data_IF_330270794046
#
_entry.id   IF_330270794046
#
_cell.length_a   1.000
_cell.length_b   1.000
_cell.length_c   1.000
_cell.angle_alpha   90.00
_cell.angle_beta   90.00
_cell.angle_gamma   90.00
#
_symmetry.space_group_name_H-M   'P 1'
#
loop_
_entity.id
_entity.type
_entity.pdbx_description
1 polymer ?
#
# COMPACT_ATOMS: atom_id res chain seq x y z
N UNK A 1 -6.45 -31.34 -1.25
CA UNK A 1 -6.92 -30.22 -0.72
C UNK A 1 -6.19 -30.40 0.98
N UNK A 2 -4.94 -29.89 1.06
CA UNK A 2 -5.12 -30.05 2.67
C UNK A 2 -4.48 -28.54 3.27
N UNK A 3 -5.51 -27.93 4.47
CA UNK A 3 -5.18 -26.74 5.07
C UNK A 3 -3.48 -26.83 5.74
N UNK A 4 -3.11 -26.06 5.82
CA UNK A 4 -1.47 -25.84 6.07
C UNK A 4 -1.69 -24.72 7.33
N UNK A 5 -2.00 -25.05 8.79
CA UNK A 5 -2.03 -24.07 9.74
C UNK A 5 -0.31 -23.97 9.68
N UNK A 6 -0.14 -22.22 9.96
CA UNK A 6 1.01 -21.61 10.25
C UNK A 6 0.55 -20.55 11.15
N UNK A 7 2.25 -20.86 12.33
CA UNK A 7 1.86 -19.73 13.50
C UNK A 7 3.27 -19.19 13.19
N UNK A 8 3.66 -18.33 13.67
CA UNK A 8 4.97 -17.23 13.48
C UNK A 8 5.09 -16.44 15.09
N UNK A 9 6.16 -16.75 15.69
CA UNK A 9 6.28 -15.93 16.90
C UNK A 9 7.02 -14.30 16.14
N UNK A 10 6.36 -13.87 16.40
CA UNK A 10 6.82 -12.03 16.18
C UNK A 10 7.31 -11.66 17.67
N UNK A 11 7.43 -12.00 18.57
CA UNK A 11 8.58 -11.23 19.93
C UNK A 11 9.05 -10.86 19.98
N UNK A 12 10.41 -10.97 18.61
CA UNK A 12 11.54 -10.42 18.77
C UNK A 12 11.07 -9.09 17.64
N UNK A 13 9.73 -8.57 17.61
CA UNK A 13 9.32 -6.88 16.12
C UNK A 13 8.75 -6.43 18.02
N UNK A 14 8.97 -6.60 18.99
CA UNK A 14 7.87 -5.81 19.96
C UNK A 14 8.26 -4.50 20.22
N UNK A 15 9.17 -3.80 19.98
CA UNK A 15 9.84 -2.49 20.03
C UNK A 15 8.56 -1.75 19.82
N UNK A 16 7.81 -0.88 20.55
CA UNK A 16 6.95 0.40 20.43
C UNK A 16 7.72 1.14 19.06
N UNK A 17 6.55 0.74 17.92
CA UNK A 17 6.97 1.88 16.88
C UNK A 17 7.27 0.86 15.39
N UNK A 18 8.32 -0.29 15.56
CA UNK A 18 8.40 -1.17 14.72
C UNK A 18 7.35 -1.59 14.03
N UNK A 19 7.62 -1.51 12.28
CA UNK A 19 6.59 -1.50 11.54
C UNK A 19 6.77 -3.02 11.11
N UNK A 20 6.06 -3.80 11.18
CA UNK A 20 6.18 -5.35 10.37
C UNK A 20 5.11 -5.29 8.87
N UNK A 21 5.64 -5.93 8.00
CA UNK A 21 5.35 -6.33 6.63
C UNK A 21 5.18 -7.71 6.79
N UNK A 22 3.62 -8.13 6.58
CA UNK A 22 3.22 -9.22 6.49
C UNK A 22 2.83 -9.65 4.81
N UNK A 23 3.59 -10.31 4.38
CA UNK A 23 3.66 -10.76 2.47
C UNK A 23 3.04 -12.24 2.27
N UNK A 24 2.17 -12.47 1.64
CA UNK A 24 1.94 -13.43 1.01
C UNK A 24 2.76 -13.85 -0.58
N UNK A 25 3.47 -14.64 -0.93
CA UNK A 25 4.11 -14.66 -1.65
C UNK A 25 3.53 -15.70 -2.98
N UNK A 26 2.38 -16.16 -3.91
CA UNK A 26 2.43 -17.43 -4.39
C UNK A 26 3.11 -17.23 -5.44
N UNK A 27 3.51 -18.12 -5.69
CA UNK A 27 4.46 -18.55 -6.99
C UNK A 27 3.42 -19.78 -7.77
N UNK A 28 3.29 -19.68 -9.01
CA UNK A 28 2.97 -20.51 -10.17
C UNK A 28 4.35 -21.09 -11.07
N UNK A 29 4.50 -22.42 -11.56
CA UNK A 29 5.96 -22.94 -12.00
C UNK A 29 5.27 -23.47 -13.19
N UNK A 30 3.56 -23.43 -13.22
CA UNK A 30 3.15 -24.33 -14.45
C UNK A 30 1.88 -23.97 -15.59
N UNK A 31 1.77 -24.23 -16.32
CA UNK A 31 0.57 -23.20 -16.79
C UNK A 31 -1.00 -23.70 -16.93
N UNK A 32 -1.35 -25.16 -15.83
CA UNK A 32 -2.10 -25.50 -15.75
C UNK A 32 -3.56 -24.51 -14.66
N UNK A 33 -4.26 -24.15 -15.27
CA UNK A 33 -5.16 -23.52 -14.22
C UNK A 33 -5.71 -24.30 -12.97
N UNK A 34 -5.44 -23.73 -11.62
CA UNK A 34 -5.84 -24.94 -10.70
C UNK A 34 -6.34 -23.84 -9.81
N UNK A 35 -7.15 -24.38 -8.86
CA UNK A 35 -8.21 -23.49 -7.96
C UNK A 35 -8.13 -22.54 -7.30
N UNK A 36 -6.51 -22.39 -7.43
CA UNK A 36 -6.04 -21.14 -6.92
C UNK A 36 -5.63 -21.23 -5.06
N UNK A 37 -5.43 -20.28 -4.33
CA UNK A 37 -4.72 -20.62 -2.80
C UNK A 37 -6.32 -19.75 -2.05
N UNK A 38 -6.11 -20.65 -1.04
CA UNK A 38 -7.31 -20.04 -0.05
C UNK A 38 -6.56 -19.57 1.64
N UNK A 39 -6.51 -18.28 1.77
CA UNK A 39 -6.17 -17.98 3.33
C UNK A 39 -7.15 -17.43 3.99
N UNK A 40 -7.67 -18.52 5.12
CA UNK A 40 -8.43 -18.26 6.37
C UNK A 40 -7.65 -18.18 7.37
N UNK A 41 -8.74 -17.59 8.73
CA UNK A 41 -8.31 -17.32 9.93
C UNK A 41 -7.02 -16.65 10.77
N UNK A 42 -6.79 -15.88 9.48
CA UNK A 42 -5.97 -14.82 9.69
C UNK A 42 -5.81 -13.80 11.21
N UNK A 43 -5.15 -14.11 12.13
CA UNK A 43 -5.14 -13.66 13.45
C UNK A 43 -3.90 -12.96 13.75
N UNK A 44 -3.59 -11.60 13.97
CA UNK A 44 -2.33 -11.33 14.84
C UNK A 44 -2.62 -11.07 16.11
N UNK A 45 -1.46 -11.56 16.74
CA UNK A 45 -1.85 -11.80 18.72
C UNK A 45 -0.55 -10.59 19.11
N UNK A 46 -1.02 -9.90 19.88
CA UNK A 46 -0.10 -9.69 21.08
C UNK A 46 0.52 -7.99 20.39
N UNK A 47 -0.91 -7.66 19.64
CA UNK A 47 -0.58 -6.29 19.18
C UNK A 47 -0.86 -4.91 20.15
N UNK A 48 -0.05 -3.85 20.59
CA UNK A 48 -0.08 -3.16 21.67
C UNK A 48 -1.68 -2.87 22.54
N UNK A 49 -1.88 -3.14 23.56
CA UNK A 49 -3.05 -3.12 24.25
C UNK A 49 -3.48 -2.02 25.03
N UNK A 50 -2.89 -0.89 24.42
CA UNK A 50 -2.78 0.38 25.58
C UNK A 50 -4.02 1.23 24.79
N UNK A 51 -4.90 2.12 25.66
CA UNK A 51 -5.74 2.60 25.17
C UNK A 51 -6.23 3.08 23.33
N UNK A 52 -7.22 2.55 23.17
CA UNK A 52 -7.62 2.60 21.55
C UNK A 52 -8.26 4.07 21.72
N UNK A 53 -7.51 5.04 21.50
CA UNK A 53 -7.46 6.65 21.67
C UNK A 53 -9.17 7.16 20.49
N UNK A 54 -10.08 6.20 20.73
CA UNK A 54 -11.17 6.74 19.36
C UNK A 54 -11.24 7.99 19.91
N UNK A 55 -10.43 8.87 19.59
CA UNK A 55 -10.80 10.47 19.61
C UNK A 55 -9.57 11.45 18.70
N UNK A 56 -9.75 10.86 17.40
CA UNK A 56 -8.45 11.34 16.54
C UNK A 56 -7.79 10.61 15.99
N UNK A 57 -8.27 10.24 14.30
CA UNK A 57 -7.84 9.26 13.44
C UNK A 57 -6.29 9.08 13.89
N UNK A 58 -5.28 7.94 14.31
CA UNK A 58 -4.22 7.79 14.44
C UNK A 58 -3.53 8.35 13.36
N UNK A 59 -2.69 9.41 13.90
CA UNK A 59 -1.54 9.84 12.49
C UNK A 59 -0.41 8.55 12.57
N UNK A 60 0.11 8.66 11.33
CA UNK A 60 1.23 7.73 10.93
C UNK A 60 2.18 8.05 11.62
N UNK A 61 3.15 7.01 12.06
CA UNK A 61 4.21 7.58 12.30
C UNK A 61 5.30 7.72 11.41
N UNK A 62 5.11 7.13 10.22
CA UNK A 62 5.69 7.08 8.96
C UNK A 62 5.06 7.38 7.80
N UNK A 63 5.82 7.93 6.97
CA UNK A 63 5.31 7.80 5.39
C UNK A 63 5.31 6.55 4.50
N UNK A 64 4.46 5.75 4.61
CA UNK A 64 4.70 4.26 3.60
C UNK A 64 3.00 4.41 2.75
N UNK A 65 3.28 3.42 1.67
CA UNK A 65 2.22 3.06 0.95
C UNK A 65 2.66 1.90 0.49
N UNK A 66 1.08 1.61 0.06
CA UNK A 66 0.76 -0.12 -0.29
C UNK A 66 1.23 -0.85 -1.60
N UNK A 67 1.22 -1.19 -2.35
CA UNK A 67 1.41 -1.24 -3.77
C UNK A 67 -0.18 -1.10 -4.22
N UNK A 68 0.22 -0.37 -5.53
CA UNK A 68 -1.40 -0.17 -6.39
C UNK A 68 -1.93 -1.20 -6.51
N UNK A 69 -3.30 -1.52 -6.11
CA UNK A 69 -4.47 -2.06 -6.60
C UNK A 69 -5.59 -1.87 -7.33
N UNK A 70 -5.90 -2.32 -8.51
CA UNK A 70 -5.66 -3.27 -9.25
C UNK A 70 -4.09 -3.10 -10.00
N UNK A 71 -3.33 -4.14 -10.23
CA UNK A 71 -2.19 -3.60 -10.97
C UNK A 71 -2.01 -5.00 -11.77
N UNK A 72 -2.04 -4.76 -13.33
CA UNK A 72 -2.40 -3.47 -14.13
C UNK A 72 -4.08 -2.89 -14.02
N UNK A 73 -3.84 -1.52 -14.38
CA UNK A 73 -4.71 -0.47 -13.86
C UNK A 73 -5.16 -0.31 -15.20
N UNK A 74 -6.78 -0.14 -15.16
CA UNK A 74 -8.11 0.31 -16.49
C UNK A 74 -8.46 1.32 -16.18
N UNK A 75 -8.73 2.59 -15.36
CA UNK A 75 -9.12 3.31 -14.89
C UNK A 75 -8.95 4.07 -13.36
N UNK A 76 -8.85 3.68 -12.41
CA UNK A 76 -8.40 3.88 -11.50
C UNK A 76 -7.20 3.05 -10.61
N UNK A 77 -6.42 3.12 -9.75
CA UNK A 77 -5.76 2.39 -8.98
C UNK A 77 -6.28 2.92 -7.16
N UNK A 78 -6.17 1.66 -6.08
CA UNK A 78 -5.81 2.17 -5.30
C UNK A 78 -4.49 1.48 -3.99
N UNK A 79 -4.37 2.54 -3.38
CA UNK A 79 -3.18 1.96 -2.42
C UNK A 79 -3.27 2.56 -0.99
N UNK A 80 -3.25 1.88 0.19
CA UNK A 80 -3.15 2.35 1.29
C UNK A 80 -2.00 3.20 1.76
N UNK A 81 -2.40 4.41 2.10
CA UNK A 81 -1.42 5.45 2.11
C UNK A 81 -1.29 5.70 3.81
N UNK A 82 -0.17 5.99 4.71
CA UNK A 82 0.32 6.60 5.67
C UNK A 82 0.88 7.66 5.62
N UNK A 83 0.62 9.34 6.08
CA UNK A 83 1.07 10.13 5.59
C UNK A 83 0.88 11.12 6.99
N UNK A 84 2.08 10.78 7.73
CA UNK A 84 2.43 11.16 9.33
C UNK A 84 2.13 13.05 9.23
N UNK A 85 2.83 13.53 8.17
CA UNK A 85 2.85 15.41 8.11
C UNK A 85 2.04 15.98 6.52
N UNK A 86 1.95 17.23 7.21
CA UNK A 86 1.42 17.86 5.54
C UNK A 86 2.22 19.35 5.77
N UNK A 87 2.15 20.13 4.35
CA UNK A 87 1.45 19.28 3.47
C UNK A 87 1.96 18.36 2.49
N UNK A 88 1.45 17.50 2.15
CA UNK A 88 1.66 16.52 0.99
C UNK A 88 1.38 16.12 -0.52
N UNK A 89 2.09 15.76 -1.00
CA UNK A 89 1.34 15.66 -2.25
C UNK A 89 2.00 14.44 -2.97
N UNK A 90 0.81 13.90 -3.86
CA UNK A 90 0.64 12.63 -4.50
C UNK A 90 0.94 13.17 -5.91
N UNK A 91 2.42 12.51 -6.70
CA UNK A 91 2.60 13.29 -8.11
C UNK A 91 2.93 11.64 -9.16
N UNK A 92 2.19 11.67 -10.12
CA UNK A 92 2.19 10.71 -10.77
C UNK A 92 3.20 11.06 -12.17
N UNK A 93 4.56 10.42 -12.76
CA UNK A 93 5.38 10.46 -13.48
C UNK A 93 5.12 9.45 -14.58
N UNK A 94 5.21 9.84 -16.03
CA UNK A 94 5.92 8.33 -16.97
C UNK A 94 6.88 8.36 -16.86
N UNK A 95 7.11 7.21 -18.02
CA UNK A 95 8.77 6.31 -17.75
C UNK A 95 9.73 7.90 -18.37
N UNK A 96 9.36 8.65 -19.04
CA UNK A 96 10.22 9.80 -19.58
C UNK A 96 10.70 10.68 -18.40
N UNK A 97 9.80 10.41 -16.99
CA UNK A 97 10.16 11.38 -15.70
C UNK A 97 9.08 12.90 -15.92
N UNK A 98 8.29 12.89 -17.17
CA UNK A 98 7.31 14.42 -16.92
C UNK A 98 6.16 13.57 -16.54
N UNK A 99 6.01 14.77 -15.12
CA UNK A 99 4.79 14.82 -14.68
C UNK A 99 3.87 15.07 -15.17
N UNK A 100 2.79 13.54 -15.06
CA UNK A 100 1.51 14.04 -15.44
C UNK A 100 0.16 14.46 -14.80
N UNK A 101 0.56 13.66 -13.37
CA UNK A 101 -0.64 14.88 -12.80
C UNK A 101 -0.33 14.61 -11.53
N UNK A 102 -0.36 16.07 -10.34
CA UNK A 102 -0.51 16.65 -9.22
C UNK A 102 -1.37 16.56 -8.70
N UNK A 103 -1.47 16.64 -7.37
CA UNK A 103 -2.32 16.74 -5.74
C UNK A 103 -1.71 16.79 -4.79
N UNK A 104 -2.23 17.86 -4.12
CA UNK A 104 -1.85 18.49 -2.98
C UNK A 104 -2.81 18.55 -2.01
N UNK A 105 -1.91 18.14 -0.48
CA UNK A 105 -3.16 18.08 0.60
C UNK A 105 -2.00 18.61 1.74
N UNK A 106 -3.55 19.22 2.71
CA UNK A 106 -3.10 20.42 3.66
C UNK A 106 -3.17 19.56 5.05
N UNK A 107 -3.46 18.00 5.31
CA UNK A 107 -3.88 17.04 6.47
C UNK A 107 -3.11 16.11 6.10
N UNK A 108 -2.54 15.70 7.35
CA UNK A 108 -1.94 14.26 7.15
C UNK A 108 -3.21 13.34 6.80
N UNK A 109 -2.64 12.01 6.39
CA UNK A 109 -3.49 11.13 5.55
C UNK A 109 -3.33 9.58 5.78
N UNK A 110 -4.53 8.70 6.50
CA UNK A 110 -4.07 7.50 6.71
C UNK A 110 -5.71 6.80 6.14
N UNK A 111 -5.40 5.79 5.01
CA UNK A 111 -6.13 4.67 4.59
C UNK A 111 -6.54 4.48 3.10
N UNK A 112 -7.21 4.26 2.55
CA UNK A 112 -7.38 3.83 1.02
C UNK A 112 -7.07 5.43 0.28
N UNK A 113 -6.13 5.47 -0.45
CA UNK A 113 -5.86 6.36 -1.37
C UNK A 113 -5.94 6.11 -2.39
N UNK A 114 -7.27 6.71 -3.42
CA UNK A 114 -7.81 6.54 -4.76
C UNK A 114 -7.21 7.64 -5.59
N UNK A 115 -6.64 6.80 -6.69
CA UNK A 115 -5.90 7.69 -8.15
C UNK A 115 -6.88 7.96 -9.31
N UNK A 116 -7.20 8.60 -9.99
CA UNK A 116 -8.18 8.25 -11.61
C UNK A 116 -7.10 8.88 -12.37
N UNK A 117 -6.61 7.32 -13.18
CA UNK A 117 -5.92 7.68 -14.63
C UNK A 117 -6.42 7.26 -15.79
N UNK A 118 -7.67 7.55 -15.67
CA UNK A 118 -8.92 7.33 -16.74
C UNK A 118 -8.89 8.51 -18.17
N UNK A 119 -7.91 9.45 -17.81
CA UNK A 119 -7.24 10.56 -18.91
C UNK A 119 -5.83 9.96 -19.53
N UNK A 120 -4.82 9.17 -18.91
CA UNK A 120 -4.00 8.81 -19.06
C UNK A 120 -3.71 7.70 -20.45
N UNK A 121 -2.65 7.81 -21.20
CA UNK A 121 -2.32 6.57 -22.11
C UNK A 121 -2.07 5.47 -21.15
N UNK A 122 -1.96 4.40 -22.02
CA UNK A 122 -1.61 2.91 -21.40
C UNK A 122 0.17 3.07 -21.30
N UNK A 123 0.23 2.73 -20.41
CA UNK A 123 1.95 2.91 -20.22
C UNK A 123 2.30 2.24 -18.61
N UNK A 124 3.76 2.66 -18.41
CA UNK A 124 3.97 2.83 -16.79
C UNK A 124 4.19 3.66 -16.27
N UNK A 125 3.63 4.36 -14.98
CA UNK A 125 3.41 5.19 -14.30
C UNK A 125 4.67 4.78 -13.15
N UNK A 126 4.93 5.81 -12.89
CA UNK A 126 5.24 6.41 -11.15
C UNK A 126 4.87 6.97 -10.39
N UNK A 127 3.82 6.87 -9.03
CA UNK A 127 3.13 7.42 -8.07
C UNK A 127 4.33 7.87 -7.10
N UNK A 128 4.78 8.72 -6.70
CA UNK A 128 5.34 9.43 -6.08
C UNK A 128 4.64 9.99 -4.81
N UNK A 129 4.56 9.92 -3.69
CA UNK A 129 4.04 10.36 -2.61
C UNK A 129 5.40 11.24 -1.60
N UNK A 130 4.98 12.14 -1.18
CA UNK A 130 6.53 13.06 -1.03
C UNK A 130 5.47 14.16 0.17
N UNK A 131 6.63 13.94 1.68
CA UNK A 131 5.79 14.67 2.88
C UNK A 131 6.82 15.02 3.69
N UNK A 132 7.09 16.10 3.92
CA UNK A 132 7.49 16.45 5.08
C UNK A 132 9.59 15.99 4.77
N UNK A 133 9.86 16.13 3.22
CA UNK A 133 11.22 15.47 3.05
C UNK A 133 11.52 14.16 3.29
N UNK A 134 10.37 13.62 3.21
CA UNK A 134 10.10 11.94 2.98
C UNK A 134 9.66 11.57 2.05
N UNK A 135 10.07 10.59 0.94
CA UNK A 135 9.29 10.21 -0.29
C UNK A 135 9.31 8.48 -0.07
N UNK A 136 8.09 8.23 -0.72
CA UNK A 136 7.66 7.03 -1.29
C UNK A 136 7.32 6.73 -2.78
N UNK A 137 7.72 5.70 -3.70
CA UNK A 137 7.52 5.41 -4.87
C UNK A 137 6.64 3.95 -5.15
N UNK A 138 5.63 4.40 -6.04
CA UNK A 138 4.99 3.02 -6.62
C UNK A 138 5.36 3.01 -8.15
N UNK A 139 5.12 1.66 -8.41
CA UNK A 139 4.71 1.97 -10.35
C UNK A 139 3.20 1.20 -10.26
N UNK A 140 2.90 1.72 -11.35
CA UNK A 140 1.62 0.88 -11.97
C UNK A 140 1.62 1.20 -13.18
N UNK A 141 1.25 0.26 -13.80
CA UNK A 141 0.98 -0.74 -15.09
C UNK A 141 -0.15 0.05 -15.94
N UNK A 142 -0.88 1.27 -16.31
CA UNK A 142 -2.03 1.36 -17.26
C UNK A 142 -2.24 0.86 -18.47
N UNK A 143 -3.45 0.10 -18.52
CA UNK A 143 -4.00 -0.55 -19.86
C UNK A 143 -4.81 0.68 -20.59
N UNK A 144 -5.23 0.61 -22.14
CA UNK A 144 -6.38 0.83 -22.08
C UNK A 144 -7.44 0.14 -22.48
#
# INVERSE_FOLDING_TARGET
MQWLPRTYDLSGLREPGSEVRIEFSFHSDDSDEGPGFWLDDFTLNGCYTGSLGFGGGAIPRALSAGAPCPNPVRGSVEMFLAVPGSPWTASVFDTAGRLVLREAYEQPFCGIYSLDMSGMSAGVYFIRIESCGASVVRRAVLLD
#
